data_IF_520469151222
#
_entry.id   IF_520469151222
#
_cell.length_a   1.000
_cell.length_b   1.000
_cell.length_c   1.000
_cell.angle_alpha   90.00
_cell.angle_beta   90.00
_cell.angle_gamma   90.00
#
_symmetry.space_group_name_H-M   'P 1'
#
loop_
_entity.id
_entity.type
_entity.pdbx_description
1 polymer ?
#
# COMPACT_ATOMS: atom_id res chain seq x y z
N UNK A 1 -6.62 27.64 19.64
CA UNK A 1 -8.18 27.86 18.80
C UNK A 1 -7.59 27.33 17.68
N UNK A 2 -6.63 28.00 16.85
CA UNK A 2 -6.43 28.16 15.49
C UNK A 2 -6.06 26.33 14.85
N UNK A 3 -5.60 25.47 15.73
CA UNK A 3 -5.39 24.40 15.33
C UNK A 3 -6.93 23.18 14.93
N UNK A 4 -7.45 23.85 16.36
CA UNK A 4 -8.92 22.80 16.19
C UNK A 4 -10.11 23.29 15.24
N UNK A 5 -9.54 24.70 15.09
CA UNK A 5 -10.53 24.94 13.58
C UNK A 5 -10.07 24.24 12.42
N UNK A 6 -8.68 24.28 12.31
CA UNK A 6 -8.08 23.65 10.99
C UNK A 6 -8.72 21.88 10.81
N UNK A 7 -7.75 20.96 11.93
CA UNK A 7 -8.66 20.30 12.15
C UNK A 7 -10.48 20.18 11.76
N UNK A 8 -11.09 20.85 12.09
CA UNK A 8 -12.40 20.28 12.04
C UNK A 8 -12.95 21.03 10.32
N UNK A 9 -12.19 22.16 9.23
CA UNK A 9 -12.00 22.28 8.37
C UNK A 9 -11.84 21.36 7.99
N UNK A 10 -10.77 20.26 7.67
CA UNK A 10 -10.46 19.06 7.22
C UNK A 10 -11.22 18.20 7.21
N UNK A 11 -11.67 17.83 8.08
CA UNK A 11 -12.57 16.71 8.56
C UNK A 11 -14.09 17.26 7.45
N UNK A 12 -14.57 18.49 7.62
CA UNK A 12 -15.48 18.53 6.74
C UNK A 12 -15.03 18.28 5.30
N UNK A 13 -13.60 18.65 4.90
CA UNK A 13 -13.41 18.77 3.23
C UNK A 13 -13.05 17.45 3.13
N UNK A 14 -12.27 16.49 4.03
CA UNK A 14 -11.72 14.83 3.48
C UNK A 14 -12.48 13.54 5.01
N UNK A 15 -14.04 13.62 4.85
CA UNK A 15 -14.48 13.37 5.60
C UNK A 15 -13.97 11.14 5.40
N UNK A 16 -13.62 10.97 4.39
CA UNK A 16 -13.27 9.84 4.61
C UNK A 16 -12.25 9.23 3.91
N UNK A 17 -11.49 8.20 4.12
CA UNK A 17 -10.78 8.00 3.35
C UNK A 17 -10.10 7.73 1.60
N UNK A 18 -11.81 7.73 1.13
CA UNK A 18 -11.85 8.18 -0.62
C UNK A 18 -11.48 9.61 -0.96
N UNK A 19 -12.09 10.63 -0.18
CA UNK A 19 -11.88 12.09 -0.30
C UNK A 19 -10.71 12.35 -0.01
N UNK A 20 -9.97 11.89 0.92
CA UNK A 20 -8.31 11.92 1.34
C UNK A 20 -7.36 11.36 0.40
N UNK A 21 -7.96 10.92 -0.39
CA UNK A 21 -7.15 10.00 -1.50
C UNK A 21 -7.86 10.68 -3.10
N UNK A 22 -8.82 11.27 -2.80
CA UNK A 22 -9.52 11.91 -4.32
C UNK A 22 -9.26 12.92 -4.00
N UNK A 23 -8.81 13.98 -3.11
CA UNK A 23 -8.65 15.25 -3.55
C UNK A 23 -7.98 15.80 -2.93
N UNK A 24 -6.54 14.94 -2.91
CA UNK A 24 -5.54 16.17 -1.99
C UNK A 24 -4.95 16.64 -1.32
N UNK A 25 -5.45 15.17 0.47
CA UNK A 25 -5.28 15.51 1.47
C UNK A 25 -3.67 15.21 1.85
N UNK A 26 -2.89 14.03 0.44
CA UNK A 26 -1.44 14.02 0.77
C UNK A 26 -1.10 14.50 -0.15
N UNK A 27 0.66 14.75 -0.45
CA UNK A 27 1.41 15.28 -1.27
C UNK A 27 2.37 14.41 -1.67
N UNK A 28 2.54 14.27 -2.83
CA UNK A 28 3.70 13.79 -3.54
C UNK A 28 4.50 14.29 -4.39
N UNK A 29 5.99 13.82 -4.43
CA UNK A 29 6.79 14.78 -5.60
C UNK A 29 6.08 14.23 -7.23
N UNK A 30 6.04 14.98 -8.11
CA UNK A 30 5.63 15.69 -9.43
C UNK A 30 7.00 14.57 -10.07
N UNK A 31 6.36 14.89 -11.27
CA UNK A 31 7.64 13.95 -12.33
C UNK A 31 8.78 15.23 -12.68
N UNK A 32 8.34 16.19 -12.66
CA UNK A 32 9.00 17.44 -12.51
C UNK A 32 9.74 17.96 -11.31
N UNK A 33 9.73 17.02 -10.42
CA UNK A 33 10.26 17.53 -8.72
C UNK A 33 9.21 18.42 -7.73
N UNK A 34 7.94 18.96 -8.35
CA UNK A 34 7.43 19.73 -7.48
C UNK A 34 7.30 18.70 -6.63
N UNK A 35 6.41 19.68 -5.65
CA UNK A 35 5.38 18.96 -4.46
C UNK A 35 3.72 19.00 -4.76
N UNK A 36 2.96 17.80 -5.33
CA UNK A 36 1.72 18.43 -6.07
C UNK A 36 0.61 17.58 -5.18
N UNK A 37 -0.85 17.59 -5.06
CA UNK A 37 -1.27 17.11 -4.30
C UNK A 37 -1.86 16.13 -4.91
N UNK A 38 -1.44 14.47 -4.37
CA UNK A 38 -2.16 13.39 -4.64
C UNK A 38 -3.72 13.72 -5.17
N UNK A 39 -3.92 13.07 -5.96
CA UNK A 39 -5.27 12.59 -6.58
C UNK A 39 -5.37 11.13 -7.38
N UNK A 40 -6.46 10.27 -6.85
CA UNK A 40 -6.62 9.18 -7.70
C UNK A 40 -6.51 9.89 -8.69
N UNK A 41 -5.94 8.50 -9.91
CA UNK A 41 -6.31 8.66 -11.44
C UNK A 41 -7.80 7.99 -11.12
N UNK A 42 -8.32 7.22 -12.41
CA UNK A 42 -9.25 6.82 -12.58
C UNK A 42 -9.01 5.46 -12.77
N UNK A 43 -7.67 4.89 -12.73
CA UNK A 43 -7.35 3.31 -12.89
C UNK A 43 -7.33 3.38 -11.64
N UNK A 44 -6.67 3.83 -11.05
CA UNK A 44 -6.64 4.35 -9.25
C UNK A 44 -8.18 3.76 -8.29
N UNK A 45 -9.02 4.83 -8.80
CA UNK A 45 -10.15 4.88 -8.14
C UNK A 45 -11.34 3.62 -8.60
N UNK A 46 -11.31 3.01 -9.83
CA UNK A 46 -11.23 1.78 -10.20
C UNK A 46 -11.44 0.40 -9.33
N UNK A 47 -9.60 0.53 -9.08
CA UNK A 47 -9.50 -0.15 -8.13
C UNK A 47 -9.83 -0.06 -6.53
N UNK A 48 -9.48 1.18 -5.98
CA UNK A 48 -10.26 1.44 -4.65
C UNK A 48 -11.35 0.95 -4.79
N UNK A 49 -12.41 0.90 -5.59
CA UNK A 49 -13.57 1.02 -5.22
C UNK A 49 -14.24 -0.67 -5.55
N UNK A 50 -13.55 -1.34 -6.35
CA UNK A 50 -13.40 -2.70 -6.85
C UNK A 50 -12.57 -3.87 -5.73
N UNK A 51 -12.11 -3.43 -5.00
CA UNK A 51 -10.58 -4.20 -4.64
C UNK A 51 -11.70 -5.25 -3.45
N UNK A 52 -11.07 -6.14 -2.91
CA UNK A 52 -11.52 -7.49 -1.86
C UNK A 52 -11.29 -7.81 -0.93
N UNK A 53 -9.41 -7.17 -0.87
CA UNK A 53 -8.77 -7.74 0.46
C UNK A 53 -7.66 -8.16 0.08
N UNK A 54 -8.11 -9.38 -0.48
CA UNK A 54 -6.57 -10.40 -1.10
C UNK A 54 -6.59 -9.97 -2.91
N UNK A 55 -5.81 -8.58 -3.11
CA UNK A 55 -5.65 -8.47 -4.56
C UNK A 55 -4.33 -8.27 -5.20
N UNK A 56 -4.65 -8.85 -6.49
CA UNK A 56 -3.29 -9.06 -7.15
C UNK A 56 -3.56 -8.28 -8.62
N UNK A 57 -2.50 -7.83 -9.00
CA UNK A 57 -2.75 -6.55 -9.94
C UNK A 57 -1.58 -6.33 -11.17
N UNK A 58 -1.99 -7.32 -12.30
CA UNK A 58 -0.80 -7.22 -13.37
C UNK A 58 -1.62 -5.85 -14.28
N UNK A 59 -0.21 -4.97 -14.11
CA UNK A 59 -0.56 -3.28 -14.71
C UNK A 59 0.41 -3.14 -15.53
N UNK A 60 0.37 -1.89 -16.45
CA UNK A 60 1.34 -1.05 -16.99
C UNK A 60 2.11 -0.35 -15.95
N UNK A 61 3.50 -0.11 -16.83
CA UNK A 61 4.38 0.58 -16.02
C UNK A 61 3.73 2.07 -15.87
N UNK A 62 4.12 2.80 -14.70
CA UNK A 62 4.08 3.97 -14.71
C UNK A 62 2.74 4.52 -14.29
N UNK A 63 1.41 3.65 -13.84
CA UNK A 63 0.13 3.87 -13.73
C UNK A 63 0.27 4.45 -12.40
N UNK A 64 1.24 4.66 -11.29
CA UNK A 64 1.68 5.10 -9.89
C UNK A 64 0.26 4.44 -9.03
N UNK A 65 0.39 2.95 -9.41
CA UNK A 65 0.00 2.24 -8.49
C UNK A 65 0.68 1.55 -7.12
N UNK A 66 1.65 1.87 -7.29
CA UNK A 66 2.75 1.76 -5.85
C UNK A 66 2.72 2.58 -4.82
N UNK A 67 2.63 4.06 -5.40
CA UNK A 67 2.42 5.16 -4.77
C UNK A 67 0.57 5.36 -4.15
N UNK A 68 -0.23 5.14 -4.95
CA UNK A 68 -1.65 5.06 -4.33
C UNK A 68 -1.58 3.94 -3.54
N UNK A 69 -1.67 2.64 -3.47
CA UNK A 69 -1.42 1.69 -2.18
C UNK A 69 -0.60 2.16 -1.01
N UNK A 70 0.43 2.66 -1.48
CA UNK A 70 1.31 3.20 0.15
C UNK A 70 1.07 4.12 0.91
N UNK A 71 0.34 5.38 0.03
CA UNK A 71 -0.61 6.02 0.42
C UNK A 71 -2.13 5.88 1.18
N UNK A 72 -2.68 4.51 0.24
CA UNK A 72 -3.70 3.81 1.39
C UNK A 72 -3.52 3.13 2.21
N UNK A 73 -2.31 2.14 2.45
CA UNK A 73 -1.47 1.74 3.53
C UNK A 73 -0.91 3.08 4.87
N UNK A 74 -0.90 3.93 4.78
CA UNK A 74 -0.11 5.32 5.29
C UNK A 74 -1.57 6.16 5.99
N UNK A 75 -2.95 5.89 5.02
CA UNK A 75 -3.71 6.40 5.55
C UNK A 75 -4.57 5.69 6.63
N UNK A 76 -4.52 4.23 6.00
CA UNK A 76 -4.68 3.09 7.15
C UNK A 76 -4.19 3.27 8.55
N UNK A 77 -2.71 3.40 8.84
CA UNK A 77 -2.01 3.78 9.87
C UNK A 77 -2.45 5.18 10.67
N UNK A 78 -2.58 6.13 9.93
CA UNK A 78 -3.26 7.44 10.34
C UNK A 78 -4.52 7.48 10.97
N UNK A 79 -5.91 6.67 10.41
CA UNK A 79 -7.02 6.57 11.08
C UNK A 79 -7.82 5.81 11.51
N UNK A 80 -6.81 4.66 11.83
CA UNK A 80 -7.07 3.36 12.17
C UNK A 80 -6.13 2.83 13.16
N UNK A 81 -6.13 3.52 14.34
CA UNK A 81 -5.16 2.67 15.71
C UNK A 81 -4.85 1.43 15.49
N UNK A 82 -3.57 1.20 15.69
CA UNK A 82 -3.11 0.10 16.23
C UNK A 82 -3.08 -0.99 14.84
N UNK A 83 -2.71 -0.46 13.51
CA UNK A 83 -2.58 -0.78 12.14
C UNK A 83 -0.80 -1.29 12.12
N UNK A 84 -1.00 -2.39 11.96
CA UNK A 84 0.83 -2.63 11.14
C UNK A 84 1.00 -2.98 9.77
N UNK A 85 1.46 -1.96 9.22
CA UNK A 85 1.44 -2.56 7.76
C UNK A 85 3.28 -2.89 7.46
N UNK A 86 3.06 -3.23 6.12
CA UNK A 86 4.24 -3.30 5.23
C UNK A 86 4.86 -3.80 4.14
N UNK A 87 5.38 -3.57 3.51
CA UNK A 87 5.99 -2.66 2.35
C UNK A 87 7.10 -4.26 2.11
N UNK A 88 7.19 -4.69 1.17
CA UNK A 88 7.78 -5.25 0.44
C UNK A 88 8.52 -5.08 -0.92
N UNK A 89 9.54 -4.80 -1.21
CA UNK A 89 10.23 -4.46 -2.47
C UNK A 89 11.39 -5.59 -2.89
N UNK A 90 11.65 -6.00 -4.05
CA UNK A 90 12.75 -6.59 -4.44
C UNK A 90 13.98 -6.62 -3.94
N UNK A 91 14.28 -5.38 -3.45
CA UNK A 91 15.38 -5.02 -3.21
C UNK A 91 15.40 -3.89 -2.22
N UNK A 92 16.51 -3.71 -0.91
CA UNK A 92 16.17 -3.02 0.53
C UNK A 92 16.73 -1.56 -0.47
N UNK A 93 17.06 -1.27 -1.01
CA UNK A 93 17.79 0.08 -1.78
C UNK A 93 16.08 0.76 -2.34
N UNK A 94 15.49 -0.34 -3.17
CA UNK A 94 14.10 0.46 -4.06
C UNK A 94 13.29 0.50 -2.36
N UNK A 95 13.31 -0.54 -1.51
CA UNK A 95 12.11 -0.42 -0.32
C UNK A 95 12.81 0.97 0.53
N UNK A 96 13.64 1.52 0.90
CA UNK A 96 13.96 2.62 1.57
C UNK A 96 14.40 3.48 0.72
N UNK A 97 14.13 3.73 -0.42
CA UNK A 97 13.73 4.76 -0.94
C UNK A 97 12.32 5.44 -1.53
N UNK A 98 11.67 3.90 -1.71
CA UNK A 98 9.80 4.10 -1.77
C UNK A 98 9.23 4.26 -0.72
N UNK A 99 10.21 3.87 0.40
CA UNK A 99 9.71 4.76 1.93
C UNK A 99 9.76 6.03 2.14
N UNK A 100 10.76 6.36 1.99
CA UNK A 100 11.51 7.91 1.93
C UNK A 100 10.23 8.31 0.72
N UNK A 101 10.23 8.54 -0.21
CA UNK A 101 9.60 9.18 -1.45
C UNK A 101 8.21 9.18 -1.54
N UNK A 102 7.63 7.99 -1.08
CA UNK A 102 6.09 7.81 -1.02
C UNK A 102 5.45 8.09 0.50
N UNK A 103 5.99 7.18 1.41
CA UNK A 103 4.94 7.19 2.89
C UNK A 103 6.03 8.23 3.78
N UNK A 104 7.45 8.07 4.32
CA UNK A 104 7.94 9.68 4.28
C UNK A 104 7.34 10.92 4.08
N UNK A 105 6.94 11.22 2.62
CA UNK A 105 7.41 12.44 2.06
C UNK A 105 5.93 12.72 2.45
N UNK A 106 4.94 12.09 2.22
CA UNK A 106 3.51 12.36 2.40
C UNK A 106 3.20 12.73 4.00
N UNK A 107 3.61 12.11 4.53
CA UNK A 107 3.48 12.12 6.04
C UNK A 107 4.12 13.68 6.33
N UNK A 108 5.70 13.77 6.19
CA UNK A 108 6.02 14.85 6.27
C UNK A 108 5.52 16.18 5.83
N UNK A 109 4.60 16.28 4.56
CA UNK A 109 3.70 17.05 4.13
C UNK A 109 2.36 17.29 4.83
N UNK A 110 1.54 16.71 5.27
CA UNK A 110 0.82 16.52 6.31
C UNK A 110 0.43 18.24 6.65
N UNK A 111 -0.68 18.96 7.13
CA UNK A 111 -0.49 20.19 7.59
C UNK A 111 0.39 19.77 9.58
N UNK A 112 0.71 20.27 9.84
CA UNK A 112 1.34 20.21 11.65
C UNK A 112 0.16 19.76 12.21
N UNK A 113 -0.65 19.85 12.28
CA UNK A 113 -1.85 19.54 13.05
C UNK A 113 -2.57 18.48 13.18
N UNK A 114 -2.37 17.98 12.22
CA UNK A 114 -2.31 16.46 11.81
C UNK A 114 -1.58 15.40 12.29
N UNK A 115 0.04 16.15 11.91
CA UNK A 115 0.61 15.15 12.91
C UNK A 115 0.59 15.01 14.32
N UNK A 116 0.73 16.35 14.78
CA UNK A 116 0.15 16.65 15.88
C UNK A 116 -1.06 15.81 17.21
N UNK A 117 -1.84 15.39 15.90
CA UNK A 117 -2.55 14.21 16.57
C UNK A 117 -2.18 13.26 16.50
N UNK A 118 -1.76 12.61 15.34
CA UNK A 118 -1.12 11.62 15.44
C UNK A 118 0.53 11.62 14.94
N UNK A 119 1.07 12.09 16.06
CA UNK A 119 2.83 11.89 15.61
C UNK A 119 3.85 11.17 15.32
N UNK A 120 4.62 10.89 14.83
CA UNK A 120 5.64 9.92 14.66
C UNK A 120 6.30 10.15 15.98
N UNK A 121 6.40 9.09 16.43
CA UNK A 121 7.59 8.60 17.85
C UNK A 121 8.86 7.76 17.23
N UNK A 122 8.87 7.06 16.19
CA UNK A 122 9.50 6.45 16.04
C UNK A 122 9.39 6.48 14.46
N UNK A 123 10.49 7.59 13.62
CA UNK A 123 11.21 7.50 12.37
C UNK A 123 12.61 7.38 11.92
N UNK A 124 12.61 6.06 11.12
CA UNK A 124 13.70 5.15 10.87
C UNK A 124 13.98 5.55 9.21
N UNK A 125 14.86 5.17 8.77
CA UNK A 125 14.86 4.83 7.23
C UNK A 125 14.07 4.20 6.41
N UNK A 126 13.57 3.17 7.24
CA UNK A 126 12.66 2.30 6.85
C UNK A 126 11.21 1.73 7.67
N UNK A 127 11.17 2.64 8.64
CA UNK A 127 9.94 2.38 9.08
C UNK A 127 9.70 3.45 9.98
N UNK A 128 8.15 3.65 10.42
CA UNK A 128 7.64 4.65 11.23
C UNK A 128 6.67 3.96 12.37
N UNK A 129 6.43 4.56 13.53
CA UNK A 129 5.37 3.94 14.22
C UNK A 129 5.27 5.60 14.81
N UNK A 130 3.54 5.46 14.88
CA UNK A 130 2.76 6.44 15.29
C UNK A 130 2.22 6.18 16.57
N UNK A 131 1.79 7.71 17.31
CA UNK A 131 1.19 7.54 18.48
C UNK A 131 0.31 7.01 18.94
N UNK A 132 -0.77 6.60 17.44
CA UNK A 132 -1.98 6.11 17.85
C UNK A 132 -1.68 4.45 17.91
N UNK A 133 -0.68 3.89 18.45
CA UNK A 133 -0.55 2.41 17.99
C UNK A 133 0.37 1.87 16.75
N UNK A 134 0.37 2.43 15.79
CA UNK A 134 0.11 2.18 14.37
C UNK A 134 1.36 2.13 14.12
N UNK A 135 2.10 0.99 13.18
CA UNK A 135 3.33 1.44 12.10
C UNK A 135 2.95 0.97 10.77
N UNK A 136 4.72 1.31 10.31
CA UNK A 136 4.67 1.36 8.77
C UNK A 136 6.06 0.67 8.32
N UNK A 137 6.38 -0.36 7.82
CA UNK A 137 7.81 -0.55 7.84
C UNK A 137 8.38 -1.41 6.14
N UNK A 138 9.38 -1.00 5.45
CA UNK A 138 9.49 -1.72 4.42
C UNK A 138 10.62 -2.61 4.73
N UNK A 139 11.03 -3.56 3.59
CA UNK A 139 12.15 -4.22 3.42
C UNK A 139 12.06 -5.42 2.03
N UNK A 140 12.89 -6.61 2.31
CA UNK A 140 13.00 -7.25 1.64
C UNK A 140 12.26 -8.80 1.92
N UNK A 141 11.96 -8.98 2.89
CA UNK A 141 11.28 -9.92 3.71
C UNK A 141 10.78 -9.52 5.28
N UNK A 142 9.28 -9.65 5.51
CA UNK A 142 8.84 -9.20 6.38
C UNK A 142 8.10 -10.84 7.11
N UNK A 143 9.09 -11.17 8.05
CA UNK A 143 8.12 -12.61 8.18
C UNK A 143 7.98 -12.45 10.01
N UNK A 144 7.64 -11.34 10.89
CA UNK A 144 7.90 -11.03 12.00
C UNK A 144 6.62 -10.14 11.96
N UNK A 145 5.93 -10.53 13.09
CA UNK A 145 4.75 -9.90 13.70
C UNK A 145 3.61 -10.35 12.91
N UNK A 146 2.28 -9.71 13.41
CA UNK A 146 1.16 -9.38 12.63
C UNK A 146 0.55 -8.30 12.20
N UNK A 147 0.57 -8.30 10.64
CA UNK A 147 0.13 -7.22 9.02
C UNK A 147 -1.33 -7.47 9.09
N UNK A 148 -1.88 -6.00 9.28
CA UNK A 148 -2.88 -6.00 8.86
C UNK A 148 -3.22 -5.19 7.38
N UNK A 149 -2.15 -5.20 6.81
CA UNK A 149 -1.67 -4.43 5.84
C UNK A 149 -0.73 -4.47 4.95
N UNK A 150 -0.63 -5.81 4.13
CA UNK A 150 0.43 -6.24 3.13
C UNK A 150 0.70 -5.44 1.74
N UNK A 151 1.86 -4.72 1.46
CA UNK A 151 1.57 -4.81 -0.21
C UNK A 151 3.25 -5.21 -0.29
N UNK A 152 3.23 -5.99 -1.62
CA UNK A 152 4.42 -6.75 -2.75
C UNK A 152 4.13 -6.20 -3.75
N UNK A 153 5.74 -5.18 -3.57
CA UNK A 153 5.72 -4.65 -5.09
C UNK A 153 6.76 -5.48 -5.99
N UNK A 154 6.64 -5.18 -7.29
CA UNK A 154 6.96 -6.08 -8.06
C UNK A 154 7.16 -7.05 -7.62
N UNK A 155 6.37 -8.45 -7.72
CA UNK A 155 5.88 -9.53 -7.28
C UNK A 155 6.80 -10.70 -8.55
N UNK A 156 5.84 -10.04 -9.60
CA UNK A 156 6.40 -10.84 -10.84
C UNK A 156 7.83 -10.58 -11.20
N UNK A 157 8.79 -9.51 -11.01
CA UNK A 157 10.22 -9.54 -10.91
C UNK A 157 10.33 -10.45 -9.94
N UNK A 158 10.45 -10.19 -8.78
CA UNK A 158 11.01 -11.10 -7.47
C UNK A 158 11.07 -12.68 -8.01
N UNK A 159 10.21 -13.29 -8.40
CA UNK A 159 9.54 -14.30 -8.77
C UNK A 159 10.30 -14.78 -10.42
N UNK A 160 10.46 -14.33 -10.87
CA UNK A 160 11.23 -14.42 -12.16
C UNK A 160 13.28 -14.41 -11.92
N UNK A 161 13.44 -13.23 -10.90
CA UNK A 161 14.93 -12.59 -10.41
C UNK A 161 15.49 -13.52 -9.33
N UNK A 162 14.71 -13.96 -8.28
CA UNK A 162 15.18 -14.39 -7.23
C UNK A 162 14.07 -14.99 -6.85
N UNK A 163 13.53 -16.47 -7.25
CA UNK A 163 12.67 -17.94 -7.42
C UNK A 163 12.79 -17.91 -5.47
N UNK A 164 13.65 -17.55 -4.98
CA UNK A 164 13.66 -18.34 -3.59
C UNK A 164 13.44 -17.58 -2.33
N UNK A 165 13.64 -16.09 -2.80
CA UNK A 165 13.14 -15.24 -2.18
C UNK A 165 11.54 -14.56 -2.31
N UNK A 166 11.41 -14.71 -3.34
CA UNK A 166 9.96 -15.26 -3.80
C UNK A 166 8.80 -16.31 -3.25
N UNK A 167 9.70 -17.61 -2.73
CA UNK A 167 9.21 -18.95 -2.22
C UNK A 167 9.52 -18.06 -1.00
N UNK A 168 10.49 -17.50 -0.20
CA UNK A 168 10.38 -17.00 1.59
C UNK A 168 9.14 -15.96 1.65
N UNK A 169 8.95 -15.10 0.86
CA UNK A 169 7.91 -14.43 0.52
C UNK A 169 6.70 -14.75 0.88
N UNK A 170 5.96 -15.97 -0.17
CA UNK A 170 4.96 -16.83 0.13
C UNK A 170 4.48 -16.87 1.34
N UNK A 171 6.08 -18.40 1.78
CA UNK A 171 5.43 -18.75 3.13
C UNK A 171 5.25 -18.35 4.26
N UNK A 172 5.99 -16.92 4.39
CA UNK A 172 6.38 -16.12 5.48
C UNK A 172 5.85 -14.88 5.61
N UNK A 173 5.67 -14.03 4.91
CA UNK A 173 4.98 -12.74 4.47
C UNK A 173 3.55 -12.89 4.24
N UNK A 174 2.98 -13.74 3.76
CA UNK A 174 1.67 -13.53 3.77
C UNK A 174 0.54 -14.63 4.38
N UNK A 175 1.01 -15.53 4.89
CA UNK A 175 0.97 -15.67 6.46
C UNK A 175 1.22 -14.81 7.81
N UNK A 176 1.85 -13.43 7.88
CA UNK A 176 1.51 -12.48 8.95
C UNK A 176 0.24 -11.67 8.96
N UNK A 177 -0.43 -11.78 7.89
CA UNK A 177 -1.82 -11.27 7.16
C UNK A 177 -2.98 -12.61 7.58
N UNK A 178 -3.58 -12.26 8.51
CA UNK A 178 -4.85 -12.84 8.61
C UNK A 178 -6.25 -13.04 8.11
N UNK A 179 -6.38 -13.77 7.91
CA UNK A 179 -8.18 -13.85 7.26
C UNK A 179 -9.00 -12.42 7.03
N UNK A 180 -9.46 -11.79 6.15
CA UNK A 180 -10.44 -10.11 7.06
C UNK A 180 -8.95 -9.01 6.42
N UNK A 181 -8.07 -9.61 6.74
CA UNK A 181 -6.84 -8.16 6.52
C UNK A 181 -6.79 -8.30 5.02
N UNK A 182 -5.48 -7.10 4.39
CA UNK A 182 -5.47 -6.88 3.18
C UNK A 182 -4.05 -7.15 2.56
N UNK A 183 -4.07 -7.81 1.51
CA UNK A 183 -3.00 -8.01 0.81
C UNK A 183 -2.95 -7.33 -0.63
N UNK A 184 -2.00 -6.92 -1.07
CA UNK A 184 -2.12 -6.00 -2.49
C UNK A 184 -0.59 -6.19 -2.73
N UNK A 185 -0.85 -7.23 -4.12
CA UNK A 185 0.12 -7.99 -4.57
C UNK A 185 0.39 -7.18 -6.55
N UNK A 186 1.33 -6.60 -6.57
CA UNK A 186 1.54 -5.80 -8.08
C UNK A 186 2.77 -6.10 -8.51
N UNK A 187 2.40 -6.40 -10.05
CA UNK A 187 3.72 -6.16 -10.70
C UNK A 187 3.58 -6.05 -11.92
N UNK A 188 4.40 -5.53 -12.96
CA UNK A 188 4.28 -5.68 -14.34
C UNK A 188 4.31 -7.33 -14.60
N UNK A 189 4.40 -7.22 -16.29
CA UNK A 189 4.37 -8.64 -16.74
C UNK A 189 5.91 -8.81 -16.49
N UNK A 190 6.36 -10.06 -16.09
CA UNK A 190 7.88 -11.10 -16.28
C UNK A 190 7.88 -12.06 -16.57
N UNK A 191 7.28 -12.56 -17.70
CA UNK A 191 7.39 -13.86 -18.56
C UNK A 191 5.90 -14.56 -17.76
N UNK A 192 5.56 -15.77 -18.04
CA UNK A 192 4.37 -16.84 -18.09
C UNK A 192 4.79 -17.73 -17.14
N UNK A 193 5.87 -17.67 -15.99
CA UNK A 193 6.03 -18.38 -15.62
C UNK A 193 6.25 -18.18 -13.91
N UNK A 194 6.22 -19.21 -12.52
CA UNK A 194 6.72 -18.56 -11.53
C UNK A 194 5.02 -18.33 -10.55
N UNK A 195 5.39 -17.77 -9.57
CA UNK A 195 4.06 -17.61 -8.41
C UNK A 195 3.24 -17.02 -8.55
N UNK A 196 3.82 -15.16 -9.41
CA UNK A 196 3.05 -14.17 -9.68
C UNK A 196 2.00 -14.56 -11.29
N UNK A 197 2.65 -15.57 -11.81
CA UNK A 197 1.94 -15.74 -13.56
C UNK A 197 0.47 -16.73 -12.64
N UNK A 198 1.06 -17.73 -11.97
CA UNK A 198 -0.08 -18.57 -11.50
C UNK A 198 -0.75 -18.63 -10.60
N UNK A 199 -0.43 -17.26 -10.09
CA UNK A 199 -1.53 -16.79 -8.93
C UNK A 199 -2.55 -15.40 -9.34
N UNK A 200 -1.88 -14.84 -10.89
CA UNK A 200 -2.69 -14.06 -11.67
C UNK A 200 -3.81 -15.14 -12.34
N UNK A 201 -2.88 -16.13 -13.42
CA UNK A 201 -3.97 -16.96 -13.60
C UNK A 201 -5.29 -17.31 -13.08
N UNK A 202 -5.00 -18.05 -11.48
CA UNK A 202 -5.71 -18.40 -10.73
C UNK A 202 -6.84 -17.71 -10.49
N UNK A 203 -6.48 -16.09 -10.18
CA UNK A 203 -7.47 -15.29 -9.83
C UNK A 203 -8.08 -14.57 -10.85
N UNK A 204 -7.30 -14.43 -11.93
CA UNK A 204 -8.16 -14.22 -13.26
C UNK A 204 -9.73 -15.65 -13.76
N UNK A 205 -9.04 -16.82 -13.38
CA UNK A 205 -10.37 -17.57 -13.93
C UNK A 205 -11.53 -17.50 -12.66
N UNK A 206 -11.44 -17.34 -11.78
CA UNK A 206 -12.30 -17.28 -10.71
C UNK A 206 -13.13 -15.74 -10.97
N UNK A 207 -12.54 -14.63 -10.95
CA UNK A 207 -12.71 -13.43 -11.77
C UNK A 207 -13.67 -13.80 -13.22
N UNK A 208 -13.64 -14.21 -13.86
CA UNK A 208 -14.06 -14.05 -15.22
C UNK A 208 -15.43 -15.46 -15.19
N UNK A 209 -15.37 -16.34 -14.15
CA UNK A 209 -16.22 -17.21 -13.67
C UNK A 209 -16.79 -16.62 -13.14
N UNK A 210 -16.74 -15.40 -12.68
CA UNK A 210 -18.19 -14.66 -11.31
C UNK A 210 -18.43 -15.48 -10.50
N UNK A 211 -17.12 -16.60 -9.97
CA UNK A 211 -17.46 -17.58 -9.11
C UNK A 211 -17.31 -16.17 -7.37
N UNK A 212 -17.49 -16.54 -6.45
CA UNK A 212 -17.40 -15.68 -5.20
C UNK A 212 -16.65 -15.66 -4.81
N UNK A 213 -15.89 -14.70 -4.30
CA UNK A 213 -14.53 -15.23 -3.56
C UNK A 213 -14.95 -15.04 -2.05
N UNK A 214 -14.07 -15.93 -1.69
CA UNK A 214 -13.79 -16.01 -0.08
C UNK A 214 -12.90 -15.00 0.55
N UNK A 215 -12.60 -14.88 1.84
CA UNK A 215 -11.94 -13.64 2.23
C UNK A 215 -10.19 -14.32 2.10
N UNK A 216 -9.88 -15.91 1.74
CA UNK A 216 -8.46 -16.34 1.08
C UNK A 216 -8.19 -16.09 -0.02
N UNK A 217 -9.43 -15.48 -1.13
CA UNK A 217 -9.18 -15.63 -2.19
C UNK A 217 -8.42 -14.70 -2.97
N UNK A 218 -7.86 -14.44 -3.94
CA UNK A 218 -7.00 -13.04 -4.71
C UNK A 218 -8.02 -12.65 -5.53
N UNK A 219 -8.47 -11.52 -5.89
CA UNK A 219 -8.86 -11.10 -7.02
C UNK A 219 -8.11 -10.41 -7.76
N UNK A 220 -8.40 -10.60 -9.19
CA UNK A 220 -7.58 -10.23 -10.20
C UNK A 220 -8.27 -8.44 -10.68
N UNK A 221 -7.03 -8.11 -11.05
CA UNK A 221 -6.76 -6.60 -11.25
C UNK A 221 -5.88 -6.13 -12.57
N UNK A 222 -6.67 -5.95 -13.89
CA UNK A 222 -5.54 -5.42 -14.58
C UNK A 222 -5.97 -4.08 -15.41
#
# INVERSE_FOLDING_TARGET
MAGAQVLNLAAKRWPDKTSRLADGFYKIKGKDGQTVPFRMNEDQAKFHHSRHGMDVMLKARQKGFTTYIQLDMLDDCLFMPNTAAGVIAHNLTDAKAFFADKIKFAYDNLPSEFRAVVSAEQDAADSMKFSNGSSIRVGTSLRSGTLQRLHVSEYGKLCAKFPEKAREVRSGAFNTVQAGQRITIESTAEGQAGHFYELTQKAQQKTDAGTPLTALDFKFHF
#
